data_IF_338323199134
#
_entry.id   IF_338323199134
#
_cell.length_a   1.000
_cell.length_b   1.000
_cell.length_c   1.000
_cell.angle_alpha   90.00
_cell.angle_beta   90.00
_cell.angle_gamma   90.00
#
_symmetry.space_group_name_H-M   'P 1'
#
loop_
_entity.id
_entity.type
_entity.pdbx_description
1 polymer ?
#
# COMPACT_ATOMS: atom_id res chain seq x y z
N UNK A 1 31.76 21.89 -9.91
CA UNK A 1 30.78 21.16 -10.64
C UNK A 1 30.28 19.89 -10.05
N UNK A 2 30.18 18.45 -9.40
CA UNK A 2 30.74 17.42 -9.00
C UNK A 2 30.00 16.31 -9.88
N UNK A 3 30.98 15.68 -10.64
CA UNK A 3 31.13 14.76 -11.88
C UNK A 3 31.76 13.48 -11.61
N UNK A 4 31.35 12.25 -11.09
CA UNK A 4 31.64 11.30 -11.14
C UNK A 4 31.28 10.29 -12.34
N UNK A 5 32.91 9.89 -12.17
CA UNK A 5 32.44 9.21 -13.60
C UNK A 5 32.18 7.70 -14.11
N UNK A 6 31.37 7.06 -12.80
CA UNK A 6 30.50 5.92 -12.93
C UNK A 6 29.16 6.06 -12.83
N UNK A 7 28.90 7.22 -12.25
CA UNK A 7 27.07 7.43 -12.28
C UNK A 7 26.87 8.11 -13.55
N UNK A 8 25.64 7.51 -13.78
CA UNK A 8 25.20 7.98 -15.11
C UNK A 8 23.85 8.71 -14.41
N UNK A 9 23.59 9.57 -14.12
CA UNK A 9 22.78 10.18 -13.23
C UNK A 9 21.66 10.60 -14.67
N UNK A 10 20.54 9.78 -14.73
CA UNK A 10 19.39 10.10 -15.58
C UNK A 10 18.35 10.96 -14.97
N UNK A 11 17.68 12.22 -15.50
CA UNK A 11 16.93 12.76 -15.06
C UNK A 11 15.48 12.81 -15.29
N UNK A 12 14.84 11.58 -15.33
CA UNK A 12 13.47 11.11 -16.12
C UNK A 12 12.28 12.50 -15.81
N UNK A 13 12.78 13.46 -16.75
CA UNK A 13 11.53 14.71 -16.60
C UNK A 13 10.03 13.50 -17.27
N UNK A 14 9.28 13.31 -16.31
CA UNK A 14 7.85 13.48 -16.58
C UNK A 14 7.27 14.09 -17.26
N UNK A 15 6.31 14.17 -18.45
CA UNK A 15 5.92 14.87 -19.11
C UNK A 15 4.70 15.84 -18.53
N UNK A 16 5.02 17.41 -18.53
CA UNK A 16 3.91 17.99 -18.06
C UNK A 16 2.59 17.41 -18.17
N UNK A 17 2.23 17.48 -17.04
CA UNK A 17 0.32 17.15 -16.95
C UNK A 17 -0.03 18.03 -15.79
N UNK A 18 -1.27 18.67 -16.12
CA UNK A 18 -1.56 19.51 -15.10
C UNK A 18 -1.86 18.71 -13.45
N UNK A 19 -1.36 19.16 -12.66
CA UNK A 19 -1.33 19.07 -11.31
C UNK A 19 -2.64 18.81 -11.00
N UNK A 20 -3.72 18.11 -10.22
CA UNK A 20 -4.59 18.39 -10.00
C UNK A 20 -4.86 17.21 -8.86
N UNK A 21 -4.74 18.20 -7.58
CA UNK A 21 -5.12 17.40 -6.42
C UNK A 21 -6.08 17.82 -6.05
N UNK A 22 -6.83 17.03 -4.73
CA UNK A 22 -8.01 17.42 -3.86
C UNK A 22 -8.96 18.50 -4.13
N UNK A 23 -9.15 18.53 -5.55
CA UNK A 23 -10.55 19.41 -5.92
C UNK A 23 -10.51 19.06 -7.75
N UNK A 24 -10.43 17.57 -8.28
CA UNK A 24 -9.44 17.48 -9.43
C UNK A 24 -8.84 16.46 -8.97
N UNK A 25 -8.52 15.90 -7.83
CA UNK A 25 -7.47 14.98 -7.23
C UNK A 25 -7.42 14.05 -8.51
N UNK A 26 -6.25 13.87 -9.16
CA UNK A 26 -6.15 11.90 -9.94
C UNK A 26 -6.16 11.32 -8.30
N UNK A 27 -7.34 10.17 -8.36
CA UNK A 27 -7.16 9.43 -7.03
C UNK A 27 -5.85 8.45 -7.07
N UNK A 28 -5.29 8.48 -6.17
CA UNK A 28 -3.79 8.14 -6.04
C UNK A 28 -3.89 6.91 -5.17
N UNK A 29 -3.19 5.63 -5.24
CA UNK A 29 -3.02 4.20 -4.62
C UNK A 29 -1.67 4.37 -4.53
N UNK A 30 -1.34 4.25 -3.35
CA UNK A 30 0.28 4.26 -2.55
C UNK A 30 0.36 2.28 -2.48
N UNK A 31 1.88 2.16 -2.51
CA UNK A 31 1.97 0.68 -2.23
C UNK A 31 3.43 0.49 -2.36
N UNK A 32 3.39 -1.31 -2.02
CA UNK A 32 5.01 -1.70 -2.56
C UNK A 32 5.00 -2.74 -1.93
N UNK A 33 6.42 -3.35 -2.64
CA UNK A 33 6.67 -4.88 -2.14
C UNK A 33 7.65 -4.56 -1.13
N UNK A 34 7.48 -5.35 -0.04
CA UNK A 34 8.68 -5.40 1.52
C UNK A 34 8.57 -4.05 2.27
N UNK A 35 10.02 -3.96 2.32
CA UNK A 35 9.68 -2.54 3.04
C UNK A 35 9.06 -1.66 2.59
N UNK A 36 8.94 -1.54 0.90
CA UNK A 36 7.71 -0.65 0.58
C UNK A 36 6.41 -0.87 0.86
N UNK A 37 5.65 -1.50 1.11
CA UNK A 37 4.48 -1.78 1.62
C UNK A 37 4.57 -1.93 3.30
N UNK A 38 5.29 -2.15 4.11
CA UNK A 38 5.32 -1.30 5.15
C UNK A 38 5.35 0.07 5.03
N UNK A 39 5.96 0.63 4.41
CA UNK A 39 6.41 2.57 4.62
C UNK A 39 4.83 2.91 3.85
N UNK A 40 4.21 1.59 2.85
CA UNK A 40 3.07 2.40 2.17
C UNK A 40 1.83 2.56 3.27
N UNK A 41 1.65 1.48 4.09
CA UNK A 41 0.84 1.21 5.27
C UNK A 41 1.05 2.68 6.06
N UNK A 42 2.40 2.74 6.56
CA UNK A 42 2.47 4.16 7.67
C UNK A 42 2.47 5.20 6.91
N UNK A 43 2.36 5.58 5.47
CA UNK A 43 1.80 6.44 4.90
C UNK A 43 0.66 6.76 4.74
N UNK A 44 -0.17 5.91 4.08
CA UNK A 44 -1.31 5.39 3.61
C UNK A 44 -2.17 6.22 5.07
N UNK A 45 -2.34 5.10 5.78
CA UNK A 45 -3.19 5.69 7.55
C UNK A 45 -2.90 6.44 8.01
N UNK A 46 -1.45 7.09 8.50
CA UNK A 46 -0.73 7.97 8.88
C UNK A 46 -1.60 9.54 8.36
N UNK A 47 -0.58 9.39 7.35
CA UNK A 47 -0.44 11.35 6.81
C UNK A 47 -1.36 11.59 5.34
N UNK A 48 -1.97 10.35 4.62
CA UNK A 48 -2.93 10.46 3.27
C UNK A 48 -3.83 9.56 3.27
N UNK A 49 -4.81 10.20 4.26
CA UNK A 49 -6.57 9.46 4.34
C UNK A 49 -7.45 9.17 3.13
N UNK A 50 -7.05 10.47 2.51
CA UNK A 50 -7.69 10.57 1.12
C UNK A 50 -7.53 9.50 -0.35
N UNK A 51 -6.37 8.56 -0.01
CA UNK A 51 -5.84 7.66 -0.64
C UNK A 51 -7.26 7.18 -1.78
N UNK A 52 -6.94 6.64 -2.61
CA UNK A 52 -8.11 5.19 -3.55
C UNK A 52 -7.85 4.07 -2.96
N UNK A 53 -6.96 4.08 -2.40
CA UNK A 53 -6.52 2.40 -1.83
C UNK A 53 -4.64 2.97 -1.53
N UNK A 54 -4.59 1.25 -0.72
CA UNK A 54 -3.44 1.00 0.05
C UNK A 54 -3.07 -0.44 -0.72
N UNK A 55 -2.05 -0.39 -0.89
CA UNK A 55 -1.64 -2.23 -1.07
C UNK A 55 0.20 -2.78 -0.38
N UNK A 56 0.04 -3.97 -0.94
CA UNK A 56 1.51 -4.56 0.04
C UNK A 56 1.59 -5.98 -0.49
N UNK A 57 2.62 -5.86 -0.70
CA UNK A 57 3.26 -6.98 -1.67
C UNK A 57 4.37 -7.88 -0.72
N UNK A 58 3.95 -8.95 -0.24
CA UNK A 58 5.45 -9.64 0.49
C UNK A 58 5.62 -8.69 1.77
N UNK A 59 4.74 -8.28 2.59
CA UNK A 59 4.83 -6.92 4.18
C UNK A 59 4.29 -7.42 4.93
N UNK A 60 4.95 -6.65 5.97
CA UNK A 60 4.11 -6.75 7.40
C UNK A 60 4.09 -5.58 8.33
N UNK A 61 3.55 -5.32 9.32
CA UNK A 61 3.60 -4.12 10.04
C UNK A 61 4.21 -4.93 11.84
N UNK A 62 5.23 -4.34 12.29
CA UNK A 62 5.77 -4.91 13.87
C UNK A 62 4.55 -4.82 14.28
N UNK A 63 4.35 -5.96 15.37
CA UNK A 63 3.45 -6.10 16.12
C UNK A 63 3.05 -5.04 17.01
N UNK A 64 3.69 -3.95 17.74
CA UNK A 64 3.53 -2.48 18.19
C UNK A 64 4.18 -1.31 17.79
N UNK A 65 3.34 -1.15 16.31
CA UNK A 65 3.36 0.16 15.18
C UNK A 65 2.97 0.68 15.65
N UNK A 66 3.26 1.68 15.52
CA UNK A 66 2.66 3.36 16.27
C UNK A 66 1.03 3.37 15.13
N UNK A 67 1.50 2.86 13.85
CA UNK A 67 0.06 2.87 13.09
C UNK A 67 -1.63 2.68 14.16
N UNK A 68 -1.18 1.43 14.31
CA UNK A 68 -2.09 0.62 15.44
C UNK A 68 -2.75 1.41 16.47
N UNK A 69 -1.56 2.34 17.12
CA UNK A 69 -2.00 3.17 18.16
C UNK A 69 -2.80 4.64 17.58
N UNK A 70 -2.54 4.91 16.86
CA UNK A 70 -2.94 5.99 15.78
C UNK A 70 -4.29 5.56 15.57
N UNK A 71 -4.56 4.55 14.63
CA UNK A 71 -5.74 4.22 14.67
C UNK A 71 -7.04 3.87 14.97
N UNK A 72 -6.35 3.36 16.42
CA UNK A 72 -7.09 3.23 17.55
C UNK A 72 -7.99 4.49 18.08
N UNK A 73 -6.65 5.52 18.52
CA UNK A 73 -7.36 6.91 18.88
C UNK A 73 -8.35 7.85 18.05
N UNK A 74 -7.97 7.57 16.79
CA UNK A 74 -8.98 7.77 15.75
C UNK A 74 -10.51 7.29 16.11
N UNK A 75 -10.21 5.88 16.26
CA UNK A 75 -11.63 5.00 16.36
C UNK A 75 -12.78 5.66 17.53
N UNK A 76 -11.52 5.64 18.27
CA UNK A 76 -12.32 6.26 19.73
C UNK A 76 -12.62 7.81 19.78
N UNK A 77 -12.08 8.41 19.14
CA UNK A 77 -12.54 9.98 19.11
C UNK A 77 -14.14 10.27 18.10
N UNK A 78 -14.40 9.14 17.60
CA UNK A 78 -15.75 8.80 16.70
C UNK A 78 -15.48 9.74 15.76
N UNK A 79 -13.80 9.63 14.85
CA UNK A 79 -13.65 9.96 13.87
C UNK A 79 -14.62 9.05 12.60
N UNK A 80 -15.30 10.16 12.01
CA UNK A 80 -16.30 8.64 10.48
C UNK A 80 -15.12 8.88 9.13
N UNK A 81 -14.10 9.11 9.33
CA UNK A 81 -13.20 9.14 8.25
C UNK A 81 -12.98 7.68 7.94
N UNK A 82 -13.69 8.11 6.24
CA UNK A 82 -13.34 6.23 5.77
C UNK A 82 -11.95 5.90 5.45
N UNK A 83 -11.06 5.18 5.83
CA UNK A 83 -10.00 4.53 5.41
C UNK A 83 -9.63 3.82 4.02
N UNK A 84 -8.16 3.89 3.37
CA UNK A 84 -8.06 3.74 2.14
C UNK A 84 -8.62 2.18 2.35
N UNK A 85 -9.02 1.35 0.73
CA UNK A 85 -8.95 -0.01 0.93
C UNK A 85 -7.72 -0.57 1.01
N UNK A 86 -7.77 -1.36 1.65
CA UNK A 86 -6.19 -1.96 1.20
C UNK A 86 -6.19 -3.83 0.98
N UNK A 87 -5.49 -3.69 -0.73
CA UNK A 87 -4.87 -5.13 -1.33
C UNK A 87 -3.84 -5.73 -0.40
N UNK A 88 -3.54 -6.95 -0.16
CA UNK A 88 -2.59 -7.51 0.42
C UNK A 88 -2.22 -8.94 -0.29
N UNK A 89 -0.93 -9.05 -0.78
CA UNK A 89 -0.55 -10.61 -1.52
C UNK A 89 0.83 -11.14 -0.83
N UNK A 90 0.40 -12.15 -0.29
CA UNK A 90 1.43 -12.40 0.22
C UNK A 90 2.36 -14.52 -0.24
N UNK A 91 3.25 -14.60 0.03
CA UNK A 91 4.09 -16.01 -0.47
C UNK A 91 3.94 -16.83 0.63
N UNK A 92 3.07 -17.89 0.96
CA UNK A 92 3.19 -18.86 1.68
C UNK A 92 3.99 -19.73 2.31
N UNK A 93 5.57 -19.69 0.88
CA UNK A 93 7.14 -20.07 1.32
C UNK A 93 8.01 -19.09 1.34
N UNK A 94 7.40 -17.47 1.53
CA UNK A 94 8.20 -16.26 1.91
C UNK A 94 9.21 -16.84 3.05
N UNK A 95 10.11 -17.14 2.73
CA UNK A 95 11.40 -17.67 3.96
C UNK A 95 12.03 -16.41 4.54
N UNK A 96 11.74 -14.88 4.31
CA UNK A 96 12.08 -13.83 4.61
C UNK A 96 11.14 -12.95 5.24
N UNK A 97 9.68 -12.73 4.60
CA UNK A 97 8.83 -12.30 5.30
C UNK A 97 7.62 -13.37 5.09
N UNK A 98 7.59 -13.65 7.03
CA UNK A 98 6.58 -15.00 7.45
C UNK A 98 5.06 -14.57 6.75
N UNK A 99 4.14 -15.40 6.08
CA UNK A 99 2.84 -15.08 5.77
C UNK A 99 2.32 -14.80 7.03
N UNK A 100 2.88 -15.98 8.41
CA UNK A 100 1.90 -15.13 9.58
C UNK A 100 2.10 -13.62 9.99
N UNK A 101 3.19 -12.95 9.54
CA UNK A 101 3.34 -11.55 9.87
C UNK A 101 2.09 -10.47 9.35
N UNK A 102 2.08 -11.14 7.90
CA UNK A 102 1.55 -10.14 7.02
C UNK A 102 -0.27 -10.89 7.13
N UNK A 103 -0.66 -11.83 7.72
CA UNK A 103 -1.80 -12.54 8.77
C UNK A 103 -2.25 -11.59 10.05
N UNK A 104 -1.17 -11.06 10.48
CA UNK A 104 -1.13 -10.64 12.11
C UNK A 104 -1.54 -9.18 11.60
N UNK A 105 -0.62 -8.57 10.70
CA UNK A 105 -1.17 -7.21 10.15
C UNK A 105 -2.43 -6.94 9.64
N UNK A 106 -2.97 -8.17 8.84
CA UNK A 106 -4.41 -7.72 8.11
C UNK A 106 -5.18 -7.73 9.53
N UNK A 107 -5.25 -8.55 10.67
CA UNK A 107 -6.09 -8.90 11.47
C UNK A 107 -5.90 -7.43 12.43
N UNK A 108 -5.09 -6.56 12.50
CA UNK A 108 -5.10 -5.98 13.41
C UNK A 108 -5.73 -4.70 12.16
N UNK A 109 -5.40 -4.44 11.75
CA UNK A 109 -5.88 -3.19 10.71
C UNK A 109 -7.18 -3.24 10.23
N UNK A 110 -8.14 -4.77 10.05
CA UNK A 110 -9.04 -5.14 10.16
C UNK A 110 -10.10 -4.47 11.11
N UNK A 111 -9.62 -5.00 12.36
CA UNK A 111 -10.17 -4.77 13.86
C UNK A 111 -10.33 -3.41 14.04
N UNK A 112 -9.36 -2.77 13.45
CA UNK A 112 -8.97 -0.88 13.36
C UNK A 112 -10.10 0.05 12.47
N UNK A 113 -10.73 -1.05 11.98
CA UNK A 113 -11.74 -0.38 10.27
C UNK A 113 -11.37 -0.29 8.98
N UNK A 114 -10.59 -0.96 9.01
CA UNK A 114 -9.38 -0.85 7.17
C UNK A 114 -10.50 -2.33 6.91
N UNK A 115 -11.11 -1.33 5.10
CA UNK A 115 -11.24 -2.69 4.70
C UNK A 115 -10.34 -3.26 3.76
N UNK A 116 -10.24 -4.87 3.65
CA UNK A 116 -8.95 -5.36 3.50
C UNK A 116 -9.14 -6.42 2.67
N UNK A 117 -8.13 -6.83 1.64
CA UNK A 117 -8.60 -8.52 0.90
C UNK A 117 -7.39 -9.00 0.74
N UNK A 118 -6.98 -9.97 1.36
CA UNK A 118 -5.81 -10.68 1.58
C UNK A 118 -5.96 -12.31 0.56
N UNK A 119 -4.45 -12.12 -0.12
CA UNK A 119 -4.21 -12.95 -1.06
C UNK A 119 -2.99 -13.57 -1.35
N UNK A 120 -2.76 -15.42 -0.66
CA UNK A 120 -2.17 -15.94 -0.73
C UNK A 120 -1.73 -16.83 -1.72
N UNK A 121 -0.25 -16.93 -2.00
CA UNK A 121 0.13 -17.58 -3.30
C UNK A 121 1.50 -18.67 -2.76
N UNK A 122 0.17 -20.21 -2.43
CA UNK A 122 1.53 -21.22 -1.87
C UNK A 122 2.66 -21.41 -2.59
N UNK A 123 2.74 -21.41 -3.19
CA UNK A 123 4.65 -21.82 -4.03
C UNK A 123 5.20 -20.47 -4.34
N UNK A 124 4.74 -19.44 -3.81
CA UNK A 124 5.79 -18.00 -4.50
C UNK A 124 6.75 -18.20 -2.79
N UNK A 125 7.74 -17.62 -3.15
CA UNK A 125 9.04 -16.92 -2.30
C UNK A 125 8.43 -15.58 -1.79
N UNK A 126 10.07 -15.03 -1.39
CA UNK A 126 9.85 -13.45 -1.38
C UNK A 126 10.37 -12.68 -2.84
N UNK A 127 9.07 -12.94 -3.21
CA UNK A 127 9.32 -12.24 -5.40
C UNK A 127 8.06 -11.98 -5.48
N UNK A 128 8.04 -11.36 -6.79
CA UNK A 128 6.74 -11.12 -7.58
C UNK A 128 5.98 -11.88 -8.67
N UNK A 129 4.85 -12.50 -8.57
CA UNK A 129 4.55 -13.42 -9.62
C UNK A 129 3.80 -12.22 -10.87
N UNK A 130 3.44 -13.03 -12.18
CA UNK A 130 2.76 -12.61 -13.05
C UNK A 130 1.14 -12.50 -12.60
N UNK A 131 0.65 -13.17 -11.83
CA UNK A 131 -0.89 -13.15 -11.08
C UNK A 131 -1.35 -12.34 -10.24
N UNK A 132 -0.24 -12.11 -9.12
CA UNK A 132 -0.48 -11.61 -8.44
C UNK A 132 -0.48 -9.82 -8.83
N UNK A 133 0.80 -9.23 -9.89
CA UNK A 133 0.55 -8.32 -10.49
C UNK A 133 -0.75 -8.12 -11.35
N UNK A 134 -1.55 -9.06 -11.99
CA UNK A 134 -2.86 -9.06 -12.42
C UNK A 134 -3.57 -8.52 -11.66
N UNK A 135 -4.00 -9.40 -10.71
CA UNK A 135 -5.02 -9.09 -9.98
C UNK A 135 -4.59 -7.85 -8.83
N UNK A 136 -3.32 -7.65 -8.84
CA UNK A 136 -3.14 -5.81 -8.66
C UNK A 136 -3.68 -5.10 -9.50
N UNK A 137 -3.27 -5.21 -10.61
CA UNK A 137 -3.64 -4.32 -11.51
C UNK A 137 -5.26 -4.27 -11.91
N UNK A 138 -5.96 -5.54 -11.76
CA UNK A 138 -7.44 -5.19 -11.85
C UNK A 138 -8.45 -5.12 -10.63
N UNK A 139 -7.62 -4.89 -9.40
CA UNK A 139 -8.34 -3.93 -8.33
C UNK A 139 -7.65 -2.55 -8.42
N UNK A 140 -6.85 -2.12 -8.57
CA UNK A 140 -6.27 -0.72 -9.06
C UNK A 140 -7.15 -0.41 -10.25
N UNK A 141 -7.83 -0.76 -10.75
CA UNK A 141 -8.04 -0.28 -12.59
C UNK A 141 -9.41 -0.22 -11.58
N UNK A 142 -10.29 -1.46 -10.82
CA UNK A 142 -11.65 -1.38 -10.41
C UNK A 142 -11.70 0.05 -9.39
N UNK A 143 -10.81 0.31 -8.27
CA UNK A 143 -10.84 1.39 -7.86
C UNK A 143 -11.19 2.98 -8.54
N UNK A 144 -9.91 2.70 -9.85
CA UNK A 144 -10.07 4.23 -10.44
C UNK A 144 -10.89 4.33 -11.36
N UNK A 145 -11.40 3.55 -11.49
CA UNK A 145 -12.78 3.42 -13.21
C UNK A 145 -13.33 5.08 -13.05
N UNK A 146 -12.91 5.79 -14.17
CA UNK A 146 -13.58 6.96 -14.08
C UNK A 146 -15.05 7.49 -14.48
N UNK A 147 -16.49 6.60 -14.43
CA UNK A 147 -17.50 6.56 -13.87
C UNK A 147 -18.16 7.83 -12.81
N UNK A 148 -16.96 8.16 -12.16
CA UNK A 148 -17.31 9.06 -10.78
C UNK A 148 -16.45 10.32 -10.94
N UNK A 149 -16.16 10.87 -12.09
CA UNK A 149 -15.01 12.04 -12.36
C UNK A 149 -16.07 12.81 -13.38
#
# INVERSE_FOLDING_TARGET
RMAFPHLKVMFPTAPVRPYTPLNGEVPCVVGGFSMGGAMALHVGYRYMPGLAGVFTLSSFLNEKSVLYDELQKKKDSGGKSVLPPLFMCHGERDDLVSVGWGEETLNRLTSLGVTAEFHRFPNMLHELKKKEMEMLYSWVNGLLKSDKL
#
